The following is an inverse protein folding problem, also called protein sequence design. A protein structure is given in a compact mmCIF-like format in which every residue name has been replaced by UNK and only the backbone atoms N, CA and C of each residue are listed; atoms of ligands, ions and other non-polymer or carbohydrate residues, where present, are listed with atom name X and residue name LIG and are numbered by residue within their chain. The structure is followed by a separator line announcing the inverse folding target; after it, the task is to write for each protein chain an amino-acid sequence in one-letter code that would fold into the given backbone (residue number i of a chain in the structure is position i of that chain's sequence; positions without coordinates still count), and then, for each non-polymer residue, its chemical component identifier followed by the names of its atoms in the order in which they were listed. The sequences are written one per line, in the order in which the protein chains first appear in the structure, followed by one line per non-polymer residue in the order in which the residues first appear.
data_IF_016283380933
#
_entry.id   IF_016283380933
#
_cell.length_a   1.000
_cell.length_b   1.000
_cell.length_c   1.000
_cell.angle_alpha   90.00
_cell.angle_beta   90.00
_cell.angle_gamma   90.00
#
_symmetry.space_group_name_H-M   'P 1'
#
loop_
_entity.id
_entity.type
_entity.pdbx_description
1 polymer ?
#
# COMPACT_ATOMS: atom_id res chain seq x y z
N UNK A 1 -40.00 -5.65 -7.68
CA UNK A 1 -38.41 -6.04 -7.03
C UNK A 1 -37.89 -4.28 -6.28
N UNK A 2 -38.56 -4.19 -5.09
CA UNK A 2 -38.14 -4.12 -3.31
C UNK A 2 -36.83 -4.10 -3.33
N UNK A 3 -36.75 -2.66 -2.46
CA UNK A 3 -35.48 -2.13 -1.82
C UNK A 3 -34.49 -3.30 -1.51
N UNK A 4 -33.24 -3.47 -2.08
CA UNK A 4 -32.18 -3.72 -1.18
C UNK A 4 -32.05 -3.07 -0.13
N UNK A 5 -31.96 -3.02 0.95
CA UNK A 5 -32.50 -3.00 2.23
C UNK A 5 -30.76 -1.50 2.61
N UNK A 6 -30.98 -1.02 3.29
CA UNK A 6 -30.46 0.28 3.75
C UNK A 6 -28.97 -0.40 4.31
N UNK A 7 -27.68 -0.33 3.80
CA UNK A 7 -26.76 -1.09 4.16
C UNK A 7 -25.86 -0.91 5.15
N UNK A 8 -26.16 -1.60 6.31
CA UNK A 8 -25.30 -2.14 7.48
C UNK A 8 -23.58 -2.12 7.34
N UNK A 9 -23.08 -1.49 5.87
CA UNK A 9 -22.00 -1.88 5.67
C UNK A 9 -20.97 -1.10 5.31
N UNK A 10 -20.83 0.36 5.78
CA UNK A 10 -20.42 1.57 5.31
C UNK A 10 -19.14 1.06 6.54
N UNK A 11 -19.16 0.27 7.84
CA UNK A 11 -18.31 0.45 8.61
C UNK A 11 -17.11 -1.04 8.14
N UNK A 12 -17.59 -2.10 7.55
CA UNK A 12 -17.08 -3.01 6.65
C UNK A 12 -16.21 -2.09 5.45
N UNK A 13 -16.47 -1.57 4.64
CA UNK A 13 -16.24 -0.95 3.66
C UNK A 13 -14.79 0.03 4.28
N UNK A 14 -15.18 0.39 5.34
CA UNK A 14 -14.15 1.57 5.73
C UNK A 14 -13.05 0.34 6.19
N UNK A 15 -13.37 -0.19 7.24
CA UNK A 15 -12.31 -1.47 7.56
C UNK A 15 -11.17 -2.15 7.15
N UNK A 16 -12.17 -2.61 5.09
CA UNK A 16 -10.83 -2.68 4.10
C UNK A 16 -10.62 -1.50 3.54
N UNK A 17 -10.72 -0.38 4.01
CA UNK A 17 -9.99 0.56 3.23
C UNK A 17 -8.39 0.85 4.06
N UNK A 18 -9.24 1.30 5.75
CA UNK A 18 -8.03 1.55 7.00
C UNK A 18 -6.67 0.43 6.92
N UNK A 19 -7.33 -0.75 6.66
CA UNK A 19 -6.29 -2.01 6.71
C UNK A 19 -5.42 -2.15 5.33
N UNK A 20 -6.02 -1.67 3.93
CA UNK A 20 -5.21 -1.91 2.81
C UNK A 20 -4.57 -0.20 2.68
N UNK A 21 -4.86 0.63 3.34
CA UNK A 21 -3.66 2.12 3.81
C UNK A 21 -2.90 1.58 4.19
N UNK A 22 -2.97 1.03 5.66
CA UNK A 22 -1.83 0.37 6.59
C UNK A 22 -0.92 -0.27 5.48
N UNK A 23 -0.94 -1.06 5.20
CA UNK A 23 -0.62 -2.36 4.16
C UNK A 23 -0.08 -1.48 3.05
N UNK A 24 -0.35 -0.68 2.19
CA UNK A 24 0.10 -0.23 1.13
C UNK A 24 1.37 0.97 1.86
N UNK A 25 1.15 1.64 3.55
CA UNK A 25 1.94 2.79 3.68
C UNK A 25 3.23 1.69 4.14
N UNK A 26 2.74 0.50 5.34
CA UNK A 26 3.88 -0.46 5.81
C UNK A 26 4.97 -1.01 4.77
N UNK A 27 4.53 -1.44 3.35
CA UNK A 27 5.41 -2.10 2.40
C UNK A 27 5.96 -0.73 1.57
N UNK A 28 5.42 0.19 1.74
CA UNK A 28 6.79 1.21 1.17
C UNK A 28 7.39 2.14 1.94
N UNK A 29 6.84 1.75 3.58
CA UNK A 29 7.88 2.12 4.37
C UNK A 29 9.16 1.37 4.23
N UNK A 30 9.14 -0.04 4.00
CA UNK A 30 10.18 -0.81 3.97
C UNK A 30 10.88 -1.02 2.84
N UNK A 31 10.15 -0.03 1.53
CA UNK A 31 10.75 -0.08 0.08
C UNK A 31 11.71 1.17 0.43
N UNK A 32 11.35 2.37 0.88
CA UNK A 32 12.10 3.67 1.43
C UNK A 32 12.89 3.18 2.19
N UNK A 33 13.02 2.46 2.98
CA UNK A 33 14.74 2.33 3.90
C UNK A 33 15.71 1.56 3.20
N UNK A 34 14.74 0.65 2.34
CA UNK A 34 15.84 -0.07 0.97
C UNK A 34 16.87 0.85 0.28
N UNK A 35 15.52 2.01 -0.47
CA UNK A 35 16.21 2.98 -1.48
C UNK A 35 17.12 4.06 -0.47
N UNK A 36 16.82 4.10 0.85
CA UNK A 36 17.62 5.68 1.55
C UNK A 36 18.91 4.67 2.47
N UNK A 37 18.99 3.75 2.95
CA UNK A 37 20.09 3.16 3.49
C UNK A 37 21.12 2.09 2.73
N UNK A 38 20.63 1.18 1.69
CA UNK A 38 21.66 0.20 0.98
C UNK A 38 21.19 0.77 -0.51
N UNK A 39 20.60 1.34 -1.18
CA UNK A 39 20.62 2.06 -2.50
C UNK A 39 21.62 3.49 -2.28
N UNK A 40 21.61 4.07 -1.31
CA UNK A 40 21.79 5.17 -0.85
C UNK A 40 21.37 6.47 -2.15
N UNK A 41 20.26 5.97 -2.55
CA UNK A 41 19.67 6.75 -3.92
C UNK A 41 18.12 7.80 -3.17
N UNK A 42 18.93 9.05 -3.28
CA UNK A 42 18.22 10.08 -3.07
C UNK A 42 16.90 10.38 -3.46
N UNK A 43 16.84 10.14 -4.87
CA UNK A 43 15.70 10.20 -6.18
C UNK A 43 14.30 9.31 -5.04
N UNK A 44 15.49 7.74 -5.54
CA UNK A 44 14.14 6.69 -4.81
C UNK A 44 13.32 6.72 -3.75
N UNK A 45 14.34 7.18 -2.43
CA UNK A 45 14.14 8.00 -1.34
C UNK A 45 13.05 8.93 -1.17
N UNK A 46 13.30 9.95 -1.38
CA UNK A 46 11.98 11.16 -1.77
C UNK A 46 10.54 10.70 -2.88
N UNK A 47 11.02 9.40 -4.16
CA UNK A 47 9.81 8.70 -4.47
C UNK A 47 9.19 7.74 -3.95
N UNK A 48 9.35 7.19 -3.01
CA UNK A 48 8.83 6.65 -1.73
C UNK A 48 8.06 7.40 -1.15
N UNK A 49 8.89 8.20 -0.35
CA UNK A 49 8.11 8.93 0.68
C UNK A 49 7.55 9.90 -0.12
N UNK A 50 7.29 10.20 -1.17
CA UNK A 50 6.00 11.21 -1.91
C UNK A 50 4.56 10.64 -2.10
N UNK A 51 5.02 8.79 -2.58
CA UNK A 51 4.15 8.02 -2.81
C UNK A 51 3.21 8.03 -1.30
N UNK A 52 3.93 7.74 -0.11
CA UNK A 52 3.60 7.57 1.26
C UNK A 52 2.53 8.94 1.20
N UNK A 53 3.13 10.04 1.63
CA UNK A 53 2.67 11.13 2.00
C UNK A 53 1.22 11.66 1.08
N UNK A 54 1.07 10.90 -0.81
CA UNK A 54 -0.05 11.48 -1.39
C UNK A 54 -1.17 10.22 -0.76
N UNK A 55 -0.56 8.94 -0.60
CA UNK A 55 -1.57 8.23 0.44
C UNK A 55 -2.67 8.74 1.18
N UNK A 56 -1.36 8.94 1.92
CA UNK A 56 -2.17 9.18 3.34
C UNK A 56 -2.66 10.71 3.18
N UNK A 57 -2.73 11.95 2.24
CA UNK A 57 -3.38 12.90 2.43
C UNK A 57 -4.44 12.64 1.59
N UNK A 58 -4.63 11.75 0.23
CA UNK A 58 -5.99 11.02 0.06
C UNK A 58 -7.14 10.49 0.91
N UNK A 59 -6.19 9.47 1.70
CA UNK A 59 -7.22 9.34 2.84
C UNK A 59 -8.06 9.97 3.58
N UNK A 60 -7.15 10.76 4.35
CA UNK A 60 -7.59 12.09 4.62
C UNK A 60 -8.79 12.44 4.52
N UNK A 61 -8.91 12.88 3.25
CA UNK A 61 -10.21 13.61 2.30
C UNK A 61 -11.21 12.47 2.43
N UNK A 62 -10.70 11.62 1.72
CA UNK A 62 -11.56 10.08 1.82
C UNK A 62 -12.82 10.01 2.67
N UNK A 63 -12.06 9.77 4.23
CA UNK A 63 -12.78 9.84 5.05
C UNK A 63 -12.77 10.40 6.55
N UNK A 64 -13.80 10.59 7.16
CA UNK A 64 -14.02 11.38 8.59
C UNK A 64 -13.00 10.40 9.12
N UNK A 65 -11.62 11.40 9.63
CA UNK A 65 -10.88 10.26 10.60
C UNK A 65 -11.55 9.98 11.80
N UNK A 66 -13.01 10.12 12.42
CA UNK A 66 -13.58 9.89 12.83
C UNK A 66 -14.08 7.97 12.98
N UNK A 67 -14.51 7.99 11.81
CA UNK A 67 -15.17 6.75 11.09
C UNK A 67 -13.69 5.85 11.01
N UNK A 68 -13.05 5.99 10.73
CA UNK A 68 -11.64 5.00 10.14
C UNK A 68 -11.33 4.66 11.89
N UNK A 69 -11.27 6.17 13.01
CA UNK A 69 -10.28 5.15 13.98
C UNK A 69 -11.67 4.34 15.11
N UNK A 70 -12.93 5.10 14.95
CA UNK A 70 -13.99 3.98 15.70
C UNK A 70 -14.24 2.46 14.82
N UNK A 71 -13.89 2.43 13.48
CA UNK A 71 -13.48 1.21 13.03
C UNK A 71 -12.71 0.32 13.35
N UNK A 72 -11.43 0.95 13.96
CA UNK A 72 -10.25 -0.03 14.10
C UNK A 72 -10.27 -1.21 15.15
N UNK A 73 -10.74 -2.64 14.97
CA UNK A 73 -10.59 -3.25 15.47
C UNK A 73 -9.32 -4.11 15.43
N UNK A 74 -8.25 -3.78 15.54
CA UNK A 74 -7.16 -4.40 15.04
C UNK A 74 -6.89 -6.22 16.07
N UNK A 75 -7.82 -6.23 16.68
CA UNK A 75 -7.73 -7.80 17.22
C UNK A 75 -8.51 -8.70 16.56
N UNK A 76 -9.37 -8.13 15.69
CA UNK A 76 -9.87 -8.93 15.12
C UNK A 76 -9.52 -9.21 13.14
N UNK A 77 -8.84 -8.62 12.92
CA UNK A 77 -8.30 -8.27 11.82
C UNK A 77 -7.77 -9.51 11.18
N UNK A 78 -8.36 -10.52 10.25
CA UNK A 78 -8.42 -11.80 9.12
C UNK A 78 -7.41 -11.37 8.67
N UNK A 79 -5.69 -11.48 9.11
CA UNK A 79 -4.41 -11.48 8.71
C UNK A 79 -3.45 -12.11 9.82
N UNK A 80 -3.50 -12.35 10.52
CA UNK A 80 -2.65 -13.18 12.01
C UNK A 80 -1.71 -13.93 11.53
N UNK A 81 -2.19 -15.33 10.46
CA UNK A 81 -1.44 -16.08 9.87
C UNK A 81 -0.20 -15.71 9.31
N UNK A 82 0.98 -15.64 9.80
CA UNK A 82 2.06 -15.44 9.33
C UNK A 82 2.33 -16.44 8.19
N UNK A 83 1.97 -16.36 6.73
CA UNK A 83 2.51 -17.44 6.48
C UNK A 83 3.75 -17.93 6.02
N UNK A 84 4.09 -18.98 5.98
CA UNK A 84 5.71 -19.95 6.25
C UNK A 84 6.39 -18.97 5.40
N UNK A 85 5.86 -18.71 3.64
CA UNK A 85 6.42 -17.95 2.80
C UNK A 85 6.86 -16.45 3.47
N UNK A 86 6.26 -16.01 4.40
CA UNK A 86 6.97 -14.70 4.95
C UNK A 86 8.13 -14.48 5.39
N UNK A 87 8.67 -16.20 6.29
CA UNK A 87 9.82 -16.06 7.12
C UNK A 87 11.25 -16.41 5.86
N UNK A 88 10.71 -16.91 4.84
CA UNK A 88 12.06 -17.14 4.04
C UNK A 88 12.10 -15.73 2.85
N UNK A 89 13.50 -15.24 3.39
CA UNK A 89 13.96 -13.73 2.67
C UNK A 89 15.07 -14.43 2.34
N UNK A 90 15.68 -14.30 0.98
CA UNK A 90 16.97 -15.29 0.84
C UNK A 90 17.80 -13.47 0.66
N UNK A 91 17.44 -12.81 0.07
CA UNK A 91 18.43 -11.74 0.24
C UNK A 91 17.63 -10.55 0.25
N UNK A 92 18.25 -9.47 -0.67
CA UNK A 92 17.66 -7.87 -0.56
C UNK A 92 16.88 -7.64 -1.83
N UNK A 93 16.62 -8.27 -3.31
CA UNK A 93 15.55 -8.04 -3.84
C UNK A 93 13.77 -9.15 -3.15
N UNK A 94 14.01 -10.40 -2.63
CA UNK A 94 13.09 -10.92 -2.04
C UNK A 94 12.54 -9.92 -1.01
N UNK A 95 12.91 -9.01 -0.67
CA UNK A 95 12.83 -8.18 0.64
C UNK A 95 12.02 -7.35 0.28
N UNK A 96 12.68 -6.82 -1.02
CA UNK A 96 11.91 -5.45 -1.56
C UNK A 96 10.65 -6.18 -2.79
N UNK A 97 10.89 -6.69 -3.58
CA UNK A 97 9.35 -7.65 -4.17
C UNK A 97 8.43 -8.20 -3.38
N UNK A 98 8.96 -8.54 -2.41
CA UNK A 98 7.59 -9.10 -1.46
C UNK A 98 6.65 -7.68 -0.96
N UNK A 99 7.42 -6.78 -0.84
CA UNK A 99 6.72 -5.59 0.01
C UNK A 99 6.35 -4.62 -0.64
N UNK A 100 6.87 -4.52 -2.02
CA UNK A 100 6.42 -3.77 -3.39
C UNK A 100 5.19 -4.21 -4.04
N UNK A 101 5.08 -6.08 -3.82
CA UNK A 101 4.10 -6.60 -4.42
C UNK A 101 2.65 -6.45 -3.38
N UNK A 102 2.86 -6.60 -2.17
CA UNK A 102 1.73 -6.42 -1.30
C UNK A 102 1.25 -4.62 -1.44
N UNK A 103 2.23 -3.56 -1.66
CA UNK A 103 1.75 -2.30 -1.83
C UNK A 103 1.05 -2.22 -3.25
N UNK A 104 1.00 -2.99 -4.34
CA UNK A 104 0.37 -3.36 -5.67
C UNK A 104 -0.55 -3.82 -5.34
N UNK A 105 -0.85 -4.53 -4.48
CA UNK A 105 -2.41 -5.21 -4.40
C UNK A 105 -3.26 -4.60 -3.28
N UNK A 106 -3.00 -3.76 -2.59
CA UNK A 106 -2.96 -3.09 -1.19
C UNK A 106 -4.04 -2.07 -2.09
N UNK A 107 -3.24 -1.22 -2.91
CA UNK A 107 -3.64 0.00 -3.63
C UNK A 107 -4.72 -0.11 -4.37
N UNK A 108 -4.51 -1.62 -5.27
CA UNK A 108 -5.49 -2.05 -6.43
C UNK A 108 -6.66 -2.63 -5.64
N UNK A 109 -6.73 -2.63 -4.51
CA UNK A 109 -8.23 -2.89 -3.20
C UNK A 109 -8.46 -1.41 -3.14
N UNK A 110 -7.71 -0.30 -2.44
CA UNK A 110 -8.10 1.02 -2.34
C UNK A 110 -8.95 1.53 -3.70
N UNK A 111 -7.91 1.30 -4.65
CA UNK A 111 -8.79 1.91 -6.07
C UNK A 111 -9.89 1.29 -6.22
N UNK A 112 -10.28 -0.08 -6.36
CA UNK A 112 -11.80 -0.84 -6.46
C UNK A 112 -12.67 -0.20 -5.41
N UNK A 113 -12.32 -0.27 -4.09
CA UNK A 113 -13.25 0.61 -3.05
C UNK A 113 -13.59 1.30 -3.18
N UNK A 114 -12.82 2.69 -3.68
CA UNK A 114 -13.03 3.80 -4.03
C UNK A 114 -13.90 4.21 -5.05
N UNK A 115 -14.33 3.60 -6.04
CA UNK A 115 -15.38 3.65 -6.80
C UNK A 115 -16.47 3.59 -6.40
N UNK A 116 -16.83 3.42 -4.96
CA UNK A 116 -18.35 3.09 -4.41
C UNK A 116 -18.42 4.31 -3.79
N UNK A 117 -17.50 4.85 -3.42
CA UNK A 117 -17.27 6.28 -2.36
C UNK A 117 -16.85 7.68 -3.44
N UNK A 118 -16.06 7.32 -4.26
CA UNK A 118 -15.59 8.75 -5.17
C UNK A 118 -14.72 7.73 -6.56
N UNK A 119 -15.22 8.44 -7.18
CA UNK A 119 -14.35 8.01 -8.92
C UNK A 119 -13.45 8.53 -8.68
N UNK A 120 -13.40 10.41 -8.01
CA UNK A 120 -11.78 11.10 -8.63
C UNK A 120 -10.48 10.06 -7.94
N UNK A 121 -10.88 9.86 -6.26
CA UNK A 121 -10.28 9.00 -5.58
C UNK A 121 -9.91 7.56 -5.96
N UNK A 122 -10.83 7.15 -6.86
CA UNK A 122 -10.47 5.80 -7.23
C UNK A 122 -9.44 6.13 -8.76
N UNK A 123 -9.90 7.09 -9.19
CA UNK A 123 -8.50 7.69 -10.30
C UNK A 123 -7.37 8.08 -10.14
N UNK A 124 -6.93 8.49 -8.87
CA UNK A 124 -6.31 9.06 -7.97
C UNK A 124 -4.96 7.66 -7.30
N UNK A 125 -5.71 6.97 -7.39
CA UNK A 125 -5.33 5.15 -6.49
C UNK A 125 -4.77 4.81 -8.04
N UNK A 126 -5.31 4.33 -8.55
CA UNK A 126 -4.87 4.01 -10.02
C UNK A 126 -3.73 4.68 -10.33
N UNK A 127 -3.45 6.36 -10.73
CA UNK A 127 -2.30 6.60 -10.61
C UNK A 127 -1.16 6.55 -9.99
N UNK A 128 -1.26 6.82 -8.69
CA UNK A 128 -0.39 6.06 -7.60
C UNK A 128 0.20 4.91 -7.87
N UNK A 129 -0.62 3.68 -8.50
CA UNK A 129 -0.62 2.65 -8.46
C UNK A 129 0.69 2.16 -9.89
N UNK A 130 0.33 3.34 -10.57
CA UNK A 130 0.83 3.54 -12.33
C UNK A 130 2.76 4.09 -11.54
N UNK A 131 2.79 4.69 -11.13
CA UNK A 131 4.17 5.63 -10.19
C UNK A 131 4.52 4.84 -9.28
N UNK A 132 4.16 3.55 -8.52
CA UNK A 132 4.48 2.57 -7.86
C UNK A 132 4.85 1.52 -8.84
N UNK A 133 4.65 1.36 -10.40
CA UNK A 133 5.49 0.47 -11.17
C UNK A 133 6.81 0.84 -11.61
N UNK A 134 6.28 2.20 -11.76
CA UNK A 134 8.10 3.14 -12.36
C UNK A 134 9.01 2.81 -11.43
N UNK A 135 8.62 3.31 -10.38
CA UNK A 135 9.79 3.20 -9.09
C UNK A 135 9.87 1.89 -8.85
N UNK A 136 9.14 1.01 -8.91
CA UNK A 136 9.61 -0.60 -8.94
C UNK A 136 10.56 -0.71 -9.41
N UNK A 137 10.23 -0.24 -10.70
CA UNK A 137 11.56 -0.74 -12.23
C UNK A 137 13.11 0.01 -12.12
N UNK A 138 12.67 1.15 -11.49
CA UNK A 138 13.95 1.46 -11.39
C UNK A 138 14.40 1.27 -10.16
N UNK A 139 13.75 0.97 -8.75
CA UNK A 139 14.85 0.14 -8.15
C UNK A 139 15.32 -1.00 -7.98
N UNK A 140 14.54 -2.33 -8.67
CA UNK A 140 14.93 -3.13 -9.22
C UNK A 140 16.08 -3.41 -10.16
N UNK A 141 16.39 -2.48 -11.11
CA UNK A 141 17.97 -2.19 -12.05
C UNK A 141 18.74 -1.74 -10.90
N UNK A 142 18.40 -1.11 -9.60
CA UNK A 142 19.70 -0.31 -8.05
C UNK A 142 19.86 -1.64 -7.89
N UNK A 143 19.18 -2.53 -7.20
CA UNK A 143 19.02 -3.51 -6.79
C UNK A 143 19.95 -4.60 -7.64
N UNK A 144 19.56 -5.14 -8.69
CA UNK A 144 20.18 -6.08 -9.41
C UNK A 144 21.62 -5.68 -9.75
N UNK A 145 22.23 -4.31 -9.77
CA UNK A 145 23.41 -3.57 -10.24
C UNK A 145 23.96 -4.34 -8.88
N UNK A 146 23.71 -4.00 -7.83
CA UNK A 146 24.58 -4.44 -6.68
C UNK A 146 24.44 -5.50 -6.21
N UNK A 147 24.08 -6.65 -6.89
CA UNK A 147 24.75 -8.01 -7.19
C UNK A 147 25.82 -8.36 -7.73
N UNK A 148 25.63 -7.83 -9.14
CA UNK A 148 27.01 -7.82 -10.17
C UNK A 148 28.34 -6.65 -9.95
N UNK A 149 27.88 -6.33 -8.43
CA UNK A 149 28.96 -5.54 -7.75
C UNK A 149 30.07 -6.60 -6.83
N UNK A 150 29.37 -8.11 -6.75
CA UNK A 150 30.22 -8.85 -5.36
C UNK A 150 30.52 -9.69 -6.30
#
# INVERSE_FOLDING_TARGET
MKKLANYTDNNKINRIIDANINRTKEGLRVCEEIARFILSDRTLTAGFKEIRHKITSEVKKLFLTKELLAARESRFDAGRNIQANELNRRNLSDIFLANIQRVKESIRVLEEFSKLTSKKSALKFKKMRYNIYEIEKKALRKIAALRNLR
#
